data_IF_438559210389
#
_entry.id   IF_438559210389
#
_cell.length_a   1.000
_cell.length_b   1.000
_cell.length_c   1.000
_cell.angle_alpha   90.00
_cell.angle_beta   90.00
_cell.angle_gamma   90.00
#
_symmetry.space_group_name_H-M   'P 1'
#
loop_
_entity.id
_entity.type
_entity.pdbx_description
1 polymer ?
#
# COMPACT_ATOMS: atom_id res chain seq x y z
N UNK A 1 -6.70 -1.33 3.99
CA UNK A 1 -5.50 -0.68 3.98
C UNK A 1 -5.66 0.53 5.21
N UNK A 2 -4.34 0.93 5.95
CA UNK A 2 -4.17 1.88 7.20
C UNK A 2 -4.86 3.50 6.42
N UNK A 3 -5.38 3.85 6.85
CA UNK A 3 -5.53 5.31 7.46
C UNK A 3 -6.24 6.06 8.91
N UNK A 4 -5.01 6.77 9.49
CA UNK A 4 -5.62 6.52 10.91
C UNK A 4 -6.62 7.73 10.59
N UNK A 5 -7.73 7.92 11.20
CA UNK A 5 -8.70 8.71 11.48
C UNK A 5 -8.28 9.78 11.43
N UNK A 6 -8.07 10.90 10.68
CA UNK A 6 -7.33 11.98 10.66
C UNK A 6 -8.90 12.88 11.06
N UNK A 7 -9.08 13.38 12.07
CA UNK A 7 -10.75 14.28 12.01
C UNK A 7 -10.40 15.06 10.75
N UNK A 8 -11.41 14.99 9.59
CA UNK A 8 -11.41 15.91 8.69
C UNK A 8 -11.77 17.04 8.87
N UNK A 9 -10.84 17.84 8.71
CA UNK A 9 -11.46 19.44 9.39
C UNK A 9 -11.30 20.50 7.49
N UNK A 10 -11.54 19.60 6.74
CA UNK A 10 -11.71 20.10 5.06
C UNK A 10 -13.26 19.27 5.07
N UNK A 11 -14.14 20.36 4.95
CA UNK A 11 -15.44 19.88 3.64
C UNK A 11 -15.03 20.95 2.30
N UNK A 12 -14.99 20.34 0.87
CA UNK A 12 -15.09 21.24 0.39
C UNK A 12 -15.99 22.06 -0.31
N UNK A 13 -17.22 22.31 0.46
CA UNK A 13 -18.45 22.75 0.07
C UNK A 13 -17.76 24.26 0.05
N UNK A 14 -16.81 25.31 0.58
CA UNK A 14 -16.50 26.35 0.89
C UNK A 14 -16.83 26.46 -0.98
N UNK A 15 -17.58 27.42 -1.22
CA UNK A 15 -17.62 28.04 -2.20
C UNK A 15 -15.97 28.91 -2.62
N UNK A 16 -15.54 29.41 -1.36
CA UNK A 16 -13.23 30.16 -1.84
C UNK A 16 -12.98 29.01 -1.43
N UNK A 17 -12.82 27.69 -1.53
CA UNK A 17 -11.83 27.11 -1.64
C UNK A 17 -12.06 26.31 -3.09
N UNK A 18 -13.48 26.38 -4.03
CA UNK A 18 -13.91 26.07 -5.06
C UNK A 18 -13.34 27.28 -6.27
N UNK A 19 -13.29 28.69 -5.98
CA UNK A 19 -12.93 29.17 -6.62
C UNK A 19 -11.06 29.18 -6.52
N UNK A 20 -10.47 28.59 -5.40
CA UNK A 20 -8.61 28.71 -5.50
C UNK A 20 -7.89 28.05 -5.81
N UNK A 21 -9.11 26.17 -5.99
CA UNK A 21 -8.33 25.56 -6.55
C UNK A 21 -8.11 25.46 -7.85
N UNK A 22 -6.80 26.41 -8.51
CA UNK A 22 -6.11 26.65 -9.78
C UNK A 22 -6.17 25.11 -10.40
N UNK A 23 -6.73 24.93 -11.75
CA UNK A 23 -6.14 23.40 -12.32
C UNK A 23 -7.47 22.29 -11.86
N UNK A 24 -8.47 23.02 -11.50
CA UNK A 24 -9.22 21.31 -11.01
C UNK A 24 -10.10 21.06 -12.10
N UNK A 25 -10.05 19.45 -12.19
CA UNK A 25 -11.23 19.36 -13.00
C UNK A 25 -12.39 19.53 -13.17
N UNK A 26 -13.01 19.37 -14.47
CA UNK A 26 -14.62 20.31 -14.96
C UNK A 26 -15.33 19.22 -13.77
N UNK A 27 -16.88 18.75 -13.46
CA UNK A 27 -17.42 17.92 -13.37
C UNK A 27 -18.10 16.78 -13.49
N UNK A 28 -17.82 16.91 -15.45
CA UNK A 28 -17.81 16.05 -16.08
C UNK A 28 -16.67 15.41 -16.47
N UNK A 29 -15.48 15.50 -16.11
CA UNK A 29 -14.05 15.12 -16.36
C UNK A 29 -13.95 13.85 -16.58
N UNK A 30 -13.50 12.88 -17.31
CA UNK A 30 -13.50 11.25 -16.63
C UNK A 30 -11.76 11.06 -15.53
N UNK A 31 -12.09 10.69 -14.70
CA UNK A 31 -11.05 10.24 -13.60
C UNK A 31 -11.03 8.74 -13.47
N UNK A 32 -9.95 8.68 -12.56
CA UNK A 32 -10.08 6.89 -12.08
C UNK A 32 -10.38 6.97 -10.80
N UNK A 33 -11.47 6.20 -10.34
CA UNK A 33 -11.71 6.05 -9.12
C UNK A 33 -10.75 4.31 -8.73
N UNK A 34 -10.50 4.51 -7.21
CA UNK A 34 -9.95 3.47 -6.68
C UNK A 34 -10.60 3.19 -5.36
N UNK A 35 -10.58 2.07 -5.55
CA UNK A 35 -12.10 1.39 -4.69
C UNK A 35 -11.28 0.10 -3.62
N UNK A 36 -10.89 0.75 -2.50
CA UNK A 36 -10.51 -0.74 -1.41
C UNK A 36 -11.85 -1.17 -0.85
N UNK A 37 -11.46 -2.91 -0.81
CA UNK A 37 -12.23 -3.92 -0.38
C UNK A 37 -11.33 -4.85 0.91
N UNK A 38 -12.26 -4.87 2.30
CA UNK A 38 -11.90 -5.46 3.28
C UNK A 38 -13.05 -6.68 3.41
N UNK A 39 -12.93 -7.63 2.46
CA UNK A 39 -13.76 -8.81 2.85
C UNK A 39 -13.31 -9.97 3.55
N UNK A 40 -12.67 -9.05 5.05
CA UNK A 40 -12.20 -10.14 5.78
C UNK A 40 -13.99 -10.32 6.84
N UNK A 41 -13.81 -12.46 6.78
CA UNK A 41 -14.78 -12.93 7.53
C UNK A 41 -14.78 -12.95 8.96
N UNK A 42 -15.77 -12.78 9.39
CA UNK A 42 -16.14 -13.52 10.83
C UNK A 42 -17.09 -14.67 11.15
N UNK A 43 -17.47 -14.92 11.87
CA UNK A 43 -18.44 -16.21 12.73
C UNK A 43 -19.34 -15.15 13.57
N UNK A 44 -20.69 -14.97 12.92
CA UNK A 44 -21.90 -14.93 13.78
C UNK A 44 -23.00 -15.62 14.50
N UNK A 45 -22.84 -15.81 15.55
CA UNK A 45 -24.00 -16.70 16.55
C UNK A 45 -25.31 -16.92 15.73
N UNK A 46 -25.94 -15.94 14.79
CA UNK A 46 -26.90 -16.53 14.37
C UNK A 46 -26.97 -16.34 12.84
N UNK A 47 -26.38 -16.16 12.27
CA UNK A 47 -25.71 -16.21 11.04
C UNK A 47 -25.25 -16.59 9.98
N UNK A 48 -24.06 -17.21 10.88
CA UNK A 48 -23.05 -18.02 10.20
C UNK A 48 -21.96 -17.30 10.01
N UNK A 49 -20.97 -17.64 9.12
CA UNK A 49 -19.51 -16.92 8.21
C UNK A 49 -20.25 -15.57 7.68
N UNK A 50 -20.29 -14.79 8.15
CA UNK A 50 -20.22 -13.15 7.63
C UNK A 50 -19.26 -12.26 6.89
N UNK A 51 -19.20 -11.07 6.41
CA UNK A 51 -18.21 -10.01 6.45
C UNK A 51 -18.19 -9.50 8.04
N UNK A 52 -16.65 -9.34 8.41
CA UNK A 52 -16.84 -8.41 9.55
C UNK A 52 -16.83 -7.47 9.49
N UNK A 53 -17.30 -6.80 8.67
CA UNK A 53 -17.21 -5.02 7.89
C UNK A 53 -18.62 -5.06 6.84
N UNK A 54 -19.44 -3.64 7.05
CA UNK A 54 -20.69 -3.56 6.48
C UNK A 54 -20.62 -2.52 6.06
N UNK A 55 -20.24 -1.82 5.98
CA UNK A 55 -19.78 -0.07 5.62
C UNK A 55 -20.43 0.68 6.98
N UNK A 56 -20.85 0.09 7.29
CA UNK A 56 -22.06 0.98 8.76
C UNK A 56 -20.15 1.61 9.74
N UNK A 57 -20.76 2.16 10.66
CA UNK A 57 -20.02 2.96 11.32
C UNK A 57 -18.57 1.96 12.30
N UNK A 58 -18.24 1.18 11.56
CA UNK A 58 -16.95 0.76 11.59
C UNK A 58 -15.84 1.07 11.56
N UNK A 59 -14.68 1.02 11.79
CA UNK A 59 -13.41 1.43 11.56
C UNK A 59 -12.87 1.22 10.47
N UNK A 60 -13.09 -0.04 10.13
CA UNK A 60 -13.04 -0.39 8.47
C UNK A 60 -14.14 -0.91 8.23
N UNK A 61 -13.87 -0.25 6.47
CA UNK A 61 -14.96 -0.64 5.34
C UNK A 61 -14.81 -1.45 4.48
N UNK A 62 -15.98 -2.47 4.12
CA UNK A 62 -16.14 -3.60 3.46
C UNK A 62 -15.81 -3.05 2.00
N UNK A 63 -16.19 -1.79 1.67
CA UNK A 63 -15.92 -0.79 0.49
C UNK A 63 -15.81 0.40 0.50
N UNK A 64 -14.71 0.65 0.27
CA UNK A 64 -14.60 2.13 0.64
C UNK A 64 -14.10 3.13 -1.00
N UNK A 65 -14.44 4.18 -1.32
CA UNK A 65 -13.70 4.63 -1.98
C UNK A 65 -12.24 5.30 -1.49
N UNK A 66 -11.25 5.14 -2.08
CA UNK A 66 -9.55 6.23 -2.10
C UNK A 66 -10.13 7.27 -2.20
N UNK A 67 -10.63 8.23 -1.87
CA UNK A 67 -10.64 9.62 -2.06
C UNK A 67 -9.34 10.81 -2.51
N UNK A 68 -9.06 11.01 -3.70
CA UNK A 68 -7.53 11.23 -4.05
C UNK A 68 -7.00 12.14 -3.62
N UNK A 69 -7.69 13.58 -2.94
CA UNK A 69 -7.77 14.13 -1.98
C UNK A 69 -7.17 13.93 -0.53
N UNK A 70 -7.90 12.44 0.54
CA UNK A 70 -7.76 12.27 1.45
C UNK A 70 -8.35 12.68 2.07
N UNK A 71 -9.51 13.65 1.78
CA UNK A 71 -10.32 14.21 3.15
C UNK A 71 -10.96 13.06 3.87
N UNK A 72 -11.60 11.76 3.36
CA UNK A 72 -12.80 10.76 3.37
C UNK A 72 -13.93 11.18 4.09
N UNK A 73 -13.94 12.16 3.44
CA UNK A 73 -15.65 12.86 3.70
C UNK A 73 -17.00 11.89 3.20
N UNK A 74 -16.45 11.17 2.62
CA UNK A 74 -17.76 10.38 2.03
C UNK A 74 -18.22 9.13 3.08
N UNK A 75 -17.25 9.20 3.91
CA UNK A 75 -17.36 7.84 4.76
C UNK A 75 -17.74 8.55 6.50
N UNK A 76 -17.86 9.92 6.66
CA UNK A 76 -17.57 10.17 7.80
C UNK A 76 -19.07 10.69 8.30
N UNK A 77 -20.28 10.38 7.39
CA UNK A 77 -21.80 10.41 7.71
C UNK A 77 -22.57 11.77 6.38
N UNK A 78 -24.03 11.09 6.51
CA UNK A 78 -24.92 12.01 5.52
C UNK A 78 -24.94 13.53 6.42
N UNK A 79 -23.92 14.05 6.24
CA UNK A 79 -24.20 15.72 6.01
C UNK A 79 -23.88 16.08 5.11
N UNK A 80 -24.83 17.33 5.17
CA UNK A 80 -25.35 17.76 3.76
C UNK A 80 -24.12 18.29 2.97
N UNK A 81 -22.56 18.53 3.66
CA UNK A 81 -21.52 18.80 3.27
C UNK A 81 -20.57 17.40 2.99
N UNK A 82 -20.39 16.58 3.23
CA UNK A 82 -19.77 15.56 2.76
C UNK A 82 -20.22 14.56 1.35
N UNK A 83 -19.58 15.22 0.25
CA UNK A 83 -20.36 15.05 -0.94
C UNK A 83 -19.58 14.90 -1.75
N UNK A 84 -19.65 13.93 -2.66
CA UNK A 84 -18.85 13.44 -3.84
C UNK A 84 -18.10 14.74 -4.51
N UNK A 85 -17.29 15.18 -5.33
CA UNK A 85 -16.74 15.99 -5.85
C UNK A 85 -15.19 15.42 -6.51
N UNK A 86 -15.22 16.67 -7.92
CA UNK A 86 -14.05 15.96 -8.80
C UNK A 86 -12.63 15.19 -7.79
N UNK A 87 -12.54 16.25 -7.02
CA UNK A 87 -11.14 16.03 -6.20
C UNK A 87 -11.23 14.59 -5.76
N UNK A 88 -12.05 13.88 -5.71
CA UNK A 88 -12.31 12.59 -4.82
C UNK A 88 -11.50 11.09 -6.16
N UNK A 89 -11.59 11.73 -7.27
CA UNK A 89 -10.61 10.93 -8.41
C UNK A 89 -9.79 11.15 -8.59
N UNK A 90 -8.79 9.94 -9.11
CA UNK A 90 -7.16 10.36 -9.58
C UNK A 90 -7.07 10.99 -11.42
N UNK A 91 -6.59 11.92 -11.74
CA UNK A 91 -6.36 12.08 -12.82
C UNK A 91 -4.49 12.41 -13.09
N UNK A 92 -4.59 12.35 -14.71
CA UNK A 92 -3.26 12.60 -15.17
C UNK A 92 -2.08 13.13 -14.12
N UNK A 93 -1.09 12.99 -13.70
CA UNK A 93 0.28 12.93 -12.99
C UNK A 93 -0.17 12.33 -11.44
N UNK A 94 -1.39 12.15 -10.83
CA UNK A 94 -1.72 12.08 -9.54
C UNK A 94 -0.92 10.44 -9.85
N UNK A 95 -0.75 10.03 -8.66
CA UNK A 95 -0.32 8.40 -8.01
C UNK A 95 -1.10 8.10 -6.65
N UNK A 96 -1.47 6.88 -6.48
CA UNK A 96 -1.91 6.06 -5.06
C UNK A 96 -0.85 5.22 -4.60
N UNK A 97 -0.30 5.20 -3.25
CA UNK A 97 1.22 4.27 -3.04
C UNK A 97 1.22 4.10 -1.94
N UNK A 98 2.32 3.51 -1.15
CA UNK A 98 2.27 3.41 0.37
C UNK A 98 2.89 4.69 0.85
N UNK A 99 3.48 6.15 0.04
CA UNK A 99 4.07 7.60 0.42
C UNK A 99 3.04 8.62 -0.02
N UNK A 100 1.49 8.00 -0.02
CA UNK A 100 0.67 8.89 -0.24
C UNK A 100 -0.70 9.40 0.64
N UNK A 101 -1.66 10.02 0.45
CA UNK A 101 -2.92 10.45 1.90
C UNK A 101 -4.08 9.97 0.47
N UNK A 102 -4.78 9.28 0.65
CA UNK A 102 -4.72 8.18 1.27
C UNK A 102 -3.65 7.11 0.33
N UNK A 103 -3.25 6.28 1.52
CA UNK A 103 -1.94 5.26 0.90
C UNK A 103 -2.88 3.64 1.05
N UNK A 104 -1.50 3.07 0.27
CA UNK A 104 -1.58 1.52 0.04
C UNK A 104 -1.45 0.36 1.12
N UNK A 105 -0.70 1.30 1.84
CA UNK A 105 -0.80 0.17 3.16
C UNK A 105 -1.81 -0.70 3.76
N UNK A 106 -1.19 -1.98 4.21
CA UNK A 106 -2.46 -2.48 5.01
C UNK A 106 -2.85 -2.07 6.20
N UNK A 107 -3.96 -2.40 6.80
CA UNK A 107 -4.83 -2.00 8.10
C UNK A 107 -3.85 -2.31 9.56
N UNK A 108 -2.77 -3.00 9.38
CA UNK A 108 -1.58 -3.02 10.06
C UNK A 108 -0.61 -2.22 10.33
N UNK A 109 -0.77 -1.39 9.58
CA UNK A 109 0.56 -0.37 8.88
C UNK A 109 1.55 -1.14 8.22
N UNK A 110 1.76 -2.34 7.93
CA UNK A 110 2.28 -3.05 7.27
C UNK A 110 2.50 -2.39 5.25
N UNK A 111 3.43 -1.97 4.88
CA UNK A 111 3.51 -2.17 3.26
C UNK A 111 2.83 -3.23 2.37
N UNK A 112 2.18 -2.57 1.57
CA UNK A 112 1.80 -3.86 0.10
C UNK A 112 2.89 -3.70 -0.94
N UNK A 113 3.59 -2.53 -1.02
CA UNK A 113 4.62 -2.13 -2.04
C UNK A 113 3.60 -2.20 -3.33
N UNK A 114 2.30 -1.91 -3.25
CA UNK A 114 1.29 -1.79 -4.37
C UNK A 114 1.47 -0.24 -4.82
N UNK A 115 1.40 -0.08 -6.03
CA UNK A 115 0.69 1.69 -6.42
C UNK A 115 0.74 1.49 -7.53
N UNK A 116 -0.88 2.86 -8.18
CA UNK A 116 -1.01 3.15 -9.29
C UNK A 116 -0.73 4.73 -9.74
N UNK A 117 0.00 4.33 -10.60
CA UNK A 117 0.20 5.58 -10.97
C UNK A 117 0.54 6.04 -12.44
N UNK A 118 1.06 6.88 -13.41
CA UNK A 118 0.90 7.27 -14.93
C UNK A 118 -0.37 6.91 -15.00
N UNK A 119 -0.76 7.70 -15.20
CA UNK A 119 -2.40 8.26 -15.49
C UNK A 119 -2.31 8.69 -16.11
N UNK A 120 -3.14 8.73 -17.40
CA UNK A 120 -3.27 8.87 -18.48
C UNK A 120 -4.78 8.96 -19.34
N UNK A 121 -5.01 10.15 -20.28
CA UNK A 121 -6.32 9.82 -21.15
C UNK A 121 -6.16 9.86 -21.94
N UNK A 122 -6.17 8.70 -22.92
CA UNK A 122 -6.18 8.36 -24.52
C UNK A 122 -7.39 8.00 -24.62
N UNK A 123 -7.77 8.79 -25.76
CA UNK A 123 -8.93 8.85 -26.57
C UNK A 123 -10.15 8.99 -25.65
N UNK A 124 -10.99 7.86 -25.31
CA UNK A 124 -12.36 7.80 -24.81
C UNK A 124 -12.09 6.75 -23.05
N UNK A 125 -10.67 6.23 -22.76
CA UNK A 125 -10.40 5.66 -22.19
C UNK A 125 -9.15 6.05 -21.04
N UNK A 126 -9.36 5.64 -19.64
CA UNK A 126 -8.11 6.02 -19.14
C UNK A 126 -7.10 4.81 -18.90
N UNK A 127 -5.61 5.35 -19.00
CA UNK A 127 -4.93 4.12 -19.17
C UNK A 127 -3.91 4.47 -17.39
N UNK A 128 -3.44 3.39 -16.34
CA UNK A 128 -2.69 3.24 -15.81
C UNK A 128 -1.54 2.05 -15.84
N UNK A 129 -0.62 2.08 -14.90
CA UNK A 129 0.31 1.26 -14.52
C UNK A 129 0.33 1.21 -13.00
N UNK A 130 -0.08 -0.32 -13.13
CA UNK A 130 -0.10 -0.85 -11.91
C UNK A 130 1.35 -1.45 -11.56
N UNK A 131 1.44 -1.11 -10.48
CA UNK A 131 3.00 -1.57 -9.81
C UNK A 131 2.56 -2.74 -8.59
N UNK A 132 3.32 -3.66 -8.61
CA UNK A 132 3.19 -4.77 -7.47
C UNK A 132 4.95 -4.65 -6.41
N UNK A 133 4.21 -5.20 -5.23
CA UNK A 133 5.74 -5.76 -4.48
C UNK A 133 6.49 -6.60 -5.89
N UNK A 134 7.80 -6.64 -5.01
CA UNK A 134 8.83 -7.62 -5.89
C UNK A 134 8.44 -9.23 -5.34
N UNK A 135 8.31 -9.79 -6.29
CA UNK A 135 7.95 -11.46 -6.10
C UNK A 135 9.52 -12.03 -5.49
N UNK A 136 9.01 -12.11 -3.78
CA UNK A 136 10.20 -13.30 -2.92
C UNK A 136 9.86 -14.64 -3.48
N UNK A 137 11.13 -15.21 -3.72
CA UNK A 137 10.96 -16.77 -3.56
C UNK A 137 11.93 -17.58 -2.92
N UNK A 138 11.90 -18.86 -2.22
CA UNK A 138 12.20 -19.78 -1.37
C UNK A 138 13.70 -20.01 -1.86
N UNK A 139 14.65 -19.28 -1.47
CA UNK A 139 15.97 -19.26 -1.25
C UNK A 139 16.60 -21.25 -1.19
N UNK A 140 17.26 -21.56 -1.87
CA UNK A 140 17.49 -22.87 -2.47
C UNK A 140 18.07 -23.69 -0.81
N UNK A 141 17.24 -24.77 -0.88
CA UNK A 141 16.83 -25.51 0.01
C UNK A 141 15.80 -25.28 1.60
N UNK A 142 15.30 -23.81 0.95
CA UNK A 142 14.03 -23.54 2.06
C UNK A 142 12.91 -23.57 1.25
N UNK A 143 11.56 -24.08 2.21
CA UNK A 143 10.79 -24.17 1.86
C UNK A 143 9.81 -23.30 1.63
N UNK A 144 10.34 -21.83 2.34
CA UNK A 144 9.58 -20.52 2.60
C UNK A 144 10.16 -19.54 1.95
N UNK A 145 9.49 -18.71 1.22
CA UNK A 145 10.40 -17.54 0.98
C UNK A 145 10.84 -16.04 1.93
N UNK A 146 11.49 -15.82 1.59
CA UNK A 146 12.08 -14.73 3.23
C UNK A 146 10.82 -13.89 3.26
N UNK A 147 10.96 -13.58 5.05
CA UNK A 147 9.73 -12.34 5.25
C UNK A 147 10.41 -11.28 5.21
N UNK A 148 9.59 -10.32 4.99
CA UNK A 148 9.89 -8.62 5.76
C UNK A 148 8.93 -8.85 6.83
N UNK A 149 9.72 -8.86 7.95
CA UNK A 149 9.23 -9.18 9.25
C UNK A 149 8.86 -7.40 9.87
N UNK A 150 9.58 -6.49 9.59
CA UNK A 150 8.81 -4.70 9.82
C UNK A 150 8.47 -3.93 8.86
N UNK A 151 8.24 -4.80 8.16
CA UNK A 151 7.49 -4.46 6.78
C UNK A 151 8.20 -2.70 6.13
N UNK A 152 9.16 -2.60 6.11
CA UNK A 152 10.14 -1.84 5.74
C UNK A 152 10.36 -1.74 3.83
N UNK A 153 10.25 -3.29 3.91
CA UNK A 153 10.40 -3.46 2.12
C UNK A 153 11.72 -4.73 1.80
N UNK A 154 12.09 -5.04 3.07
CA UNK A 154 13.41 -5.31 3.40
C UNK A 154 13.25 -6.97 3.54
N UNK A 155 13.94 -7.81 3.19
CA UNK A 155 13.84 -9.33 3.72
C UNK A 155 14.55 -9.92 4.42
N UNK A 156 15.12 -9.61 5.96
CA UNK A 156 16.11 -10.06 6.52
C UNK A 156 15.56 -11.37 7.11
N UNK A 157 14.39 -11.76 7.58
CA UNK A 157 14.32 -13.45 7.35
C UNK A 157 13.99 -14.51 6.42
N UNK A 158 15.26 -15.24 5.93
CA UNK A 158 15.19 -15.74 4.94
C UNK A 158 15.17 -16.91 4.61
N UNK A 159 14.85 -17.48 6.51
CA UNK A 159 14.23 -18.94 6.34
C UNK A 159 12.55 -18.79 6.16
N UNK A 160 12.11 -17.73 6.45
CA UNK A 160 10.57 -17.43 6.88
C UNK A 160 9.65 -17.98 8.41
N UNK A 161 11.08 -17.95 9.59
CA UNK A 161 10.33 -18.85 10.51
C UNK A 161 9.57 -17.61 11.16
N UNK A 162 9.60 -16.72 11.13
CA UNK A 162 9.06 -15.55 11.75
C UNK A 162 10.24 -14.69 12.63
N UNK A 163 11.34 -14.99 13.16
CA UNK A 163 12.63 -14.54 13.47
C UNK A 163 13.64 -14.37 12.53
N UNK A 164 14.00 -12.99 12.74
CA UNK A 164 15.43 -12.57 12.39
C UNK A 164 16.59 -12.87 13.30
N UNK A 165 17.37 -13.61 12.88
CA UNK A 165 18.80 -14.07 13.54
C UNK A 165 20.11 -14.71 12.78
N UNK A 166 20.80 -15.11 13.91
CA UNK A 166 21.99 -15.36 13.00
C UNK A 166 21.42 -16.80 12.16
N UNK A 167 20.93 -17.92 12.13
CA UNK A 167 20.25 -18.54 11.10
C UNK A 167 20.35 -17.98 9.88
N UNK A 168 19.61 -16.54 9.45
CA UNK A 168 19.63 -15.82 8.60
C UNK A 168 20.68 -15.11 7.98
N UNK A 169 21.91 -15.10 8.48
CA UNK A 169 22.92 -14.04 8.20
C UNK A 169 23.91 -15.56 7.56
N UNK A 170 23.77 -16.68 8.12
CA UNK A 170 24.20 -17.79 7.67
C UNK A 170 24.25 -18.27 6.42
N UNK A 171 22.48 -18.10 6.22
CA UNK A 171 21.96 -18.26 4.91
C UNK A 171 22.33 -17.51 3.50
N UNK A 172 21.87 -16.08 4.21
CA UNK A 172 22.17 -14.41 3.52
C UNK A 172 23.35 -14.92 2.64
N UNK A 173 24.59 -15.12 3.65
CA UNK A 173 25.94 -15.61 2.81
C UNK A 173 25.99 -17.09 2.20
N UNK A 174 25.56 -17.80 2.19
CA UNK A 174 25.71 -19.18 1.42
C UNK A 174 24.72 -18.43 0.16
N UNK A 175 23.88 -18.02 0.16
CA UNK A 175 23.31 -17.72 -1.35
C UNK A 175 22.89 -16.21 -1.62
N UNK A 176 23.60 -15.24 -1.54
CA UNK A 176 24.14 -13.80 -1.55
C UNK A 176 24.60 -13.85 -3.70
N UNK A 177 25.39 -14.93 -3.84
CA UNK A 177 25.30 -14.81 -5.50
C UNK A 177 23.80 -15.64 -6.08
N UNK A 178 23.44 -16.59 -5.68
CA UNK A 178 21.98 -16.83 -6.01
C UNK A 178 20.79 -15.93 -5.81
N UNK A 179 20.65 -14.97 -4.65
CA UNK A 179 19.72 -13.95 -4.24
C UNK A 179 19.78 -12.65 -5.09
N UNK A 180 21.08 -12.49 -5.39
CA UNK A 180 21.53 -11.47 -6.61
C UNK A 180 21.06 -12.22 -8.32
N UNK A 181 21.22 -13.30 -8.40
CA UNK A 181 20.77 -13.77 -9.85
C UNK A 181 19.09 -13.75 -9.73
N UNK A 182 18.05 -14.47 -8.77
CA UNK A 182 16.80 -14.55 -9.17
C UNK A 182 16.16 -13.74 -8.28
N UNK A 183 16.58 -12.56 -7.38
CA UNK A 183 15.89 -11.99 -6.38
C UNK A 183 15.74 -10.63 -6.76
N UNK A 184 14.35 -10.03 -6.09
CA UNK A 184 14.60 -8.48 -6.42
C UNK A 184 16.07 -7.73 -5.64
N UNK A 185 16.68 -7.33 -6.59
CA UNK A 185 17.71 -6.68 -5.82
C UNK A 185 17.13 -5.14 -4.07
N UNK A 186 16.46 -4.39 -4.21
CA UNK A 186 15.83 -3.72 -3.53
C UNK A 186 15.46 -4.29 -2.30
N UNK A 187 14.92 -5.52 -2.18
CA UNK A 187 14.29 -6.42 -1.52
C UNK A 187 15.55 -6.80 -0.29
N UNK A 188 16.64 -6.83 -1.14
CA UNK A 188 17.76 -7.68 -0.30
C UNK A 188 19.27 -6.22 -0.18
N UNK A 189 18.93 -5.25 0.21
CA UNK A 189 19.85 -3.89 -0.33
C UNK A 189 20.06 -2.96 0.87
N UNK A 190 20.44 -4.03 1.58
CA UNK A 190 20.07 -3.54 3.46
C UNK A 190 20.79 -1.99 3.54
N UNK A 191 21.58 -1.67 2.54
CA UNK A 191 22.43 -0.57 3.05
C UNK A 191 22.29 0.22 1.66
N UNK A 192 21.24 0.24 0.98
CA UNK A 192 20.71 1.44 -0.11
C UNK A 192 21.83 1.76 -1.67
N UNK A 193 22.96 0.67 -1.94
CA UNK A 193 23.84 1.02 -2.60
C UNK A 193 23.23 0.59 -3.85
N UNK A 194 22.28 -0.05 -4.63
CA UNK A 194 21.83 -0.66 -5.98
C UNK A 194 22.30 -1.84 -5.98
N UNK A 195 22.91 -2.60 -5.70
CA UNK A 195 23.65 -4.25 -4.90
C UNK A 195 23.48 -4.80 -4.48
N UNK A 196 23.48 -6.57 -4.61
CA UNK A 196 23.93 -7.05 -3.57
C UNK A 196 25.30 -8.08 -3.74
N UNK A 197 25.49 -8.34 -2.55
CA UNK A 197 27.52 -9.37 -2.65
C UNK A 197 27.78 -9.11 -1.29
N UNK A 198 29.17 -10.15 -0.81
CA UNK A 198 29.73 -10.44 0.18
C UNK A 198 30.07 -9.04 1.38
N UNK A 199 30.16 -8.17 0.55
CA UNK A 199 30.37 -7.05 1.80
C UNK A 199 28.89 -6.46 2.18
N UNK A 200 27.67 -6.80 1.97
CA UNK A 200 26.86 -6.65 2.79
C UNK A 200 26.37 -7.41 4.30
N UNK A 201 27.23 -8.66 4.16
CA UNK A 201 26.94 -9.50 5.10
C UNK A 201 27.05 -8.91 6.77
N UNK A 202 28.46 -7.97 6.27
CA UNK A 202 28.56 -7.31 8.31
C UNK A 202 27.43 -6.31 8.19
N UNK A 203 26.69 -5.49 7.57
CA UNK A 203 26.10 -4.73 7.68
C UNK A 203 24.54 -5.45 7.87
N UNK A 204 23.69 -6.28 7.23
CA UNK A 204 22.93 -7.34 8.30
C UNK A 204 23.46 -7.73 9.13
N UNK A 205 24.34 -8.37 9.41
CA UNK A 205 25.16 -8.73 10.62
C UNK A 205 24.89 -7.64 11.78
N UNK A 206 24.90 -6.93 12.04
CA UNK A 206 25.10 -5.67 12.53
C UNK A 206 23.58 -5.35 13.17
N UNK A 207 22.68 -5.08 11.80
CA UNK A 207 21.13 -5.61 12.33
C UNK A 207 20.24 -6.27 12.68
N UNK A 208 21.12 -7.13 13.34
CA UNK A 208 20.91 -8.81 13.64
C UNK A 208 21.19 -8.39 15.11
N UNK A 209 22.17 -7.95 15.33
CA UNK A 209 22.82 -8.18 16.89
C UNK A 209 22.92 -6.33 17.57
#
# INVERSE_FOLDING_TARGET
MVQARNPAVGNDDSFIWWYNWLKKPAWDSPGLAIWHIDATLTEDPLFGTIFACDNSETPHKLVRLMEADGLEELEQSCSIGNNWDPADLYYPGQRFGPDTTPNSSRYDGSLTGMSIGNISLEGSGIRVTITLPPLIVPLPGQAIPPIDSDHDGLYEDMNGNGYTGFGDVVLFFQQVEWIRDNEPVSAFDFNGNGAIGFQYVVVFFNQVG
#
